data_IF_719126300272
#
_entry.id   IF_719126300272
#
_cell.length_a   1.000
_cell.length_b   1.000
_cell.length_c   1.000
_cell.angle_alpha   90.00
_cell.angle_beta   90.00
_cell.angle_gamma   90.00
#
_symmetry.space_group_name_H-M   'P 1'
#
loop_
_entity.id
_entity.type
_entity.pdbx_description
1 polymer ?
#
# COMPACT_ATOMS: atom_id res chain seq x y z
N UNK A 1 47.33 -1.27 45.10
CA UNK A 1 45.59 -0.43 44.15
C UNK A 1 45.53 -1.61 43.68
N UNK A 2 45.22 -2.59 44.41
CA UNK A 2 44.31 -4.32 44.20
C UNK A 2 43.57 -4.67 44.81
N UNK A 3 42.70 -4.20 45.28
CA UNK A 3 41.40 -4.51 45.97
C UNK A 3 39.40 -4.38 44.91
N UNK A 4 40.05 -4.30 43.19
CA UNK A 4 38.67 -4.00 43.02
C UNK A 4 38.49 -4.89 41.61
N UNK A 5 39.48 -6.27 41.90
CA UNK A 5 39.26 -7.23 40.58
C UNK A 5 38.72 -8.71 40.96
N UNK A 6 38.16 -8.81 42.39
CA UNK A 6 38.11 -10.29 42.86
C UNK A 6 36.42 -10.32 42.95
N UNK A 7 35.43 -9.71 42.34
CA UNK A 7 34.19 -9.61 42.54
C UNK A 7 33.15 -9.75 41.41
N UNK A 8 33.81 -10.58 40.27
CA UNK A 8 33.53 -11.09 38.96
C UNK A 8 33.11 -12.45 38.62
N UNK A 9 33.77 -13.13 39.67
CA UNK A 9 34.00 -14.29 39.18
C UNK A 9 33.61 -15.69 40.42
N UNK A 10 31.96 -15.27 40.55
CA UNK A 10 31.37 -16.05 41.52
C UNK A 10 29.72 -16.07 41.34
N UNK A 11 29.13 -16.02 39.93
CA UNK A 11 27.94 -16.30 39.59
C UNK A 11 27.72 -16.63 38.38
N UNK A 12 28.93 -17.62 37.67
CA UNK A 12 28.01 -19.12 37.07
C UNK A 12 28.28 -19.93 38.04
N UNK A 13 26.62 -20.42 37.83
CA UNK A 13 25.94 -21.46 38.20
C UNK A 13 25.26 -21.58 38.70
N UNK A 14 23.66 -21.24 38.71
CA UNK A 14 21.95 -21.57 38.87
C UNK A 14 21.64 -22.21 37.64
N UNK A 15 21.10 -23.37 37.88
CA UNK A 15 20.15 -24.16 36.74
C UNK A 15 19.39 -23.30 36.71
N UNK A 16 18.89 -23.44 35.15
CA UNK A 16 17.93 -22.37 34.85
C UNK A 16 16.13 -23.43 34.70
N UNK A 17 16.53 -25.20 35.24
CA UNK A 17 15.91 -26.25 35.14
C UNK A 17 14.75 -26.27 36.27
N UNK A 18 14.70 -25.65 36.77
CA UNK A 18 14.15 -25.98 38.38
C UNK A 18 13.41 -24.84 38.91
N UNK A 19 12.71 -23.36 38.40
CA UNK A 19 11.76 -22.97 38.56
C UNK A 19 10.39 -22.72 37.23
N UNK A 20 10.01 -23.52 36.63
CA UNK A 20 8.93 -23.18 35.93
C UNK A 20 8.08 -24.76 36.30
N UNK A 21 8.36 -25.37 37.61
CA UNK A 21 6.87 -26.27 37.88
C UNK A 21 6.22 -26.19 39.02
N UNK A 22 6.31 -24.69 39.36
CA UNK A 22 5.30 -24.15 40.13
C UNK A 22 4.54 -23.55 40.01
N UNK A 23 3.73 -23.18 38.68
CA UNK A 23 2.99 -21.74 38.29
C UNK A 23 1.69 -22.58 37.55
N UNK A 24 1.51 -23.85 37.31
CA UNK A 24 0.06 -24.44 36.75
C UNK A 24 -0.76 -23.89 37.70
N UNK A 25 -1.45 -23.67 39.53
CA UNK A 25 -1.90 -23.78 39.84
C UNK A 25 -2.77 -22.18 40.39
N UNK A 26 -2.43 -21.25 38.92
CA UNK A 26 -3.44 -20.20 39.42
C UNK A 26 -4.20 -19.80 38.79
N UNK A 27 -5.22 -20.62 37.52
CA UNK A 27 -5.98 -20.16 36.21
C UNK A 27 -6.86 -20.82 36.14
N UNK A 28 -7.28 -21.75 37.51
CA UNK A 28 -8.77 -22.51 36.90
C UNK A 28 -9.62 -21.47 37.33
N UNK A 29 -10.38 -20.58 36.53
CA UNK A 29 -11.61 -20.15 36.98
C UNK A 29 -12.71 -21.03 35.57
N UNK A 30 -13.57 -21.87 36.55
CA UNK A 30 -14.83 -22.40 35.73
C UNK A 30 -15.89 -21.60 35.02
N UNK A 31 -16.04 -22.01 33.54
CA UNK A 31 -17.01 -21.48 32.76
C UNK A 31 -18.24 -22.41 32.47
N UNK A 32 -18.74 -22.51 33.74
CA UNK A 32 -20.67 -23.01 33.11
C UNK A 32 -21.60 -22.86 33.95
N UNK A 33 -21.69 -21.47 34.39
CA UNK A 33 -22.71 -21.31 35.17
C UNK A 33 -23.65 -19.94 34.68
N UNK A 34 -23.41 -19.13 33.41
CA UNK A 34 -23.88 -17.85 33.32
C UNK A 34 -25.27 -18.10 32.15
N UNK A 35 -25.66 -19.29 32.12
CA UNK A 35 -26.77 -19.56 31.77
C UNK A 35 -28.55 -18.86 32.42
N UNK A 36 -29.51 -18.19 31.94
CA UNK A 36 -30.62 -18.12 32.50
C UNK A 36 -30.83 -16.62 33.47
N UNK A 37 -30.83 -15.73 32.32
CA UNK A 37 -31.97 -14.38 32.87
C UNK A 37 -31.33 -13.47 31.57
N UNK A 38 -32.36 -13.76 30.39
CA UNK A 38 -33.00 -12.51 30.01
C UNK A 38 -33.86 -13.36 28.11
N UNK A 39 -35.16 -13.98 28.82
CA UNK A 39 -35.96 -13.71 28.28
C UNK A 39 -36.85 -13.18 28.72
N UNK A 40 -37.51 -12.24 27.86
CA UNK A 40 -38.77 -11.69 27.61
C UNK A 40 -38.68 -9.63 28.37
N UNK A 41 -37.72 -9.03 27.41
CA UNK A 41 -39.05 -7.71 26.86
C UNK A 41 -38.36 -7.66 25.40
N UNK A 42 -39.35 -7.38 24.29
CA UNK A 42 -40.16 -6.48 23.46
C UNK A 42 -39.00 -6.52 22.64
N UNK A 43 -39.19 -6.79 20.95
CA UNK A 43 -40.10 -7.04 19.90
C UNK A 43 -40.25 -5.39 19.67
N UNK A 44 -39.77 -4.89 19.22
CA UNK A 44 -40.16 -3.63 18.25
C UNK A 44 -38.87 -2.90 17.31
N UNK A 45 -38.57 -3.54 16.14
CA UNK A 45 -39.04 -3.32 15.01
C UNK A 45 -38.82 -4.15 13.48
N UNK A 46 -39.43 -4.75 13.37
CA UNK A 46 -40.07 -5.28 12.12
C UNK A 46 -40.19 -4.61 10.83
N UNK A 47 -39.47 -4.72 10.35
CA UNK A 47 -39.52 -4.13 8.32
C UNK A 47 -40.18 -2.63 8.42
N UNK A 48 -39.09 -2.54 7.65
CA UNK A 48 -39.35 -1.65 6.37
C UNK A 48 -38.52 -1.56 5.09
N UNK A 49 -38.84 -2.44 3.85
CA UNK A 49 -38.93 -2.08 2.69
C UNK A 49 -38.00 -2.15 2.21
N UNK A 50 -37.16 -2.90 2.36
CA UNK A 50 -35.53 -2.78 0.68
C UNK A 50 -36.38 -3.48 -0.66
N UNK A 51 -37.54 -4.16 -0.49
CA UNK A 51 -38.25 -4.78 -1.53
C UNK A 51 -39.06 -4.04 -2.31
N UNK A 52 -39.51 -3.06 -2.29
CA UNK A 52 -39.93 -1.73 -2.92
C UNK A 52 -39.24 -0.80 -3.98
N UNK A 53 -37.76 -0.50 -3.13
CA UNK A 53 -36.90 0.18 -3.78
C UNK A 53 -36.24 -0.45 -4.97
N UNK A 54 -36.58 -1.78 -5.30
CA UNK A 54 -35.68 -2.51 -6.15
C UNK A 54 -36.44 -2.72 -7.56
N UNK A 55 -37.43 -2.77 -6.88
CA UNK A 55 -38.45 -3.27 -8.42
C UNK A 55 -39.09 -1.93 -8.78
N UNK A 56 -38.84 -0.20 -8.84
CA UNK A 56 -39.28 0.93 -9.13
C UNK A 56 -37.49 0.64 -10.15
N UNK A 57 -36.86 0.56 -9.78
CA UNK A 57 -35.97 0.38 -11.02
C UNK A 57 -35.06 0.15 -12.14
N UNK A 58 -36.40 -1.24 -12.55
CA UNK A 58 -36.21 -1.93 -13.23
C UNK A 58 -36.75 -1.67 -14.31
N UNK A 59 -38.08 -1.29 -14.26
CA UNK A 59 -39.33 -1.25 -15.03
C UNK A 59 -39.39 0.32 -16.02
N UNK A 60 -38.19 0.53 -16.38
CA UNK A 60 -38.00 1.82 -17.39
C UNK A 60 -37.02 2.14 -18.02
N UNK A 61 -36.27 1.28 -18.52
CA UNK A 61 -35.49 1.04 -19.72
C UNK A 61 -35.62 -0.15 -20.68
N UNK A 62 -36.56 -0.61 -21.47
CA UNK A 62 -36.63 -1.10 -22.71
C UNK A 62 -37.60 -0.64 -23.59
N UNK A 63 -37.23 -0.44 -25.11
CA UNK A 63 -38.13 -0.20 -26.04
C UNK A 63 -38.40 1.58 -25.79
N UNK A 64 -37.99 2.05 -27.11
CA UNK A 64 -38.13 1.92 -28.70
C UNK A 64 -36.71 2.31 -29.21
N UNK A 65 -35.81 1.85 -30.16
CA UNK A 65 -35.55 2.43 -31.60
C UNK A 65 -35.99 1.91 -32.57
N UNK A 66 -36.85 3.20 -33.42
CA UNK A 66 -37.06 3.25 -34.75
C UNK A 66 -36.94 4.48 -36.04
N UNK A 67 -36.48 5.04 -36.36
CA UNK A 67 -36.39 6.30 -37.29
C UNK A 67 -37.48 5.91 -38.82
N UNK A 68 -37.60 6.47 -39.48
CA UNK A 68 -37.73 7.89 -39.40
C UNK A 68 -39.01 9.17 -40.01
N UNK A 69 -38.65 10.54 -40.40
CA UNK A 69 -38.89 12.01 -40.73
C UNK A 69 -40.51 12.01 -40.65
N UNK A 70 -40.76 13.13 -40.63
CA UNK A 70 -41.51 14.47 -41.39
C UNK A 70 -41.62 15.40 -40.80
N UNK A 71 -41.51 16.57 -41.15
CA UNK A 71 -41.78 17.95 -41.27
C UNK A 71 -42.88 18.40 -40.76
N UNK A 72 -42.22 19.94 -39.70
CA UNK A 72 -42.61 21.43 -39.77
C UNK A 72 -44.27 21.40 -39.21
N UNK A 73 -43.96 22.43 -37.55
CA UNK A 73 -44.11 23.78 -37.86
C UNK A 73 -43.85 24.05 -36.52
N UNK A 74 -43.67 25.32 -36.98
CA UNK A 74 -42.91 26.53 -35.80
C UNK A 74 -43.89 26.70 -34.88
N UNK A 75 -43.45 27.31 -33.46
CA UNK A 75 -43.45 28.77 -32.77
C UNK A 75 -42.59 29.04 -31.59
N UNK A 76 -41.88 29.98 -31.69
CA UNK A 76 -40.32 30.50 -30.97
C UNK A 76 -40.97 30.92 -29.72
N UNK A 77 -40.66 30.85 -28.56
CA UNK A 77 -39.20 31.76 -27.82
C UNK A 77 -38.95 31.08 -26.31
N UNK A 78 -37.93 31.20 -26.09
CA UNK A 78 -36.93 32.08 -25.86
C UNK A 78 -35.31 31.29 -25.10
N UNK A 79 -34.65 31.73 -25.95
CA UNK A 79 -33.18 30.81 -25.30
C UNK A 79 -32.59 32.68 -23.94
N UNK A 80 -32.52 31.02 -22.95
CA UNK A 80 -30.92 31.59 -22.35
C UNK A 80 -31.38 31.08 -20.60
N UNK A 81 -30.88 29.88 -20.62
CA UNK A 81 -30.37 29.71 -18.92
C UNK A 81 -28.83 28.98 -18.71
N UNK A 82 -27.80 29.35 -18.45
CA UNK A 82 -26.66 28.98 -18.40
C UNK A 82 -26.43 27.06 -18.12
N UNK A 83 -26.01 26.68 -19.08
CA UNK A 83 -25.58 25.04 -18.98
C UNK A 83 -24.39 24.85 -18.45
N UNK A 84 -23.88 25.75 -17.73
CA UNK A 84 -22.25 25.62 -17.14
C UNK A 84 -22.25 24.88 -15.35
N UNK A 85 -23.43 24.31 -14.83
CA UNK A 85 -23.18 23.72 -13.76
C UNK A 85 -23.22 22.86 -13.34
N UNK A 86 -23.38 21.84 -14.42
CA UNK A 86 -23.34 19.91 -14.30
C UNK A 86 -22.23 19.48 -14.21
N UNK A 87 -20.80 20.03 -14.14
CA UNK A 87 -19.32 19.48 -14.48
C UNK A 87 -18.47 19.58 -13.67
N UNK A 88 -19.16 20.53 -12.70
CA UNK A 88 -17.90 20.43 -11.12
C UNK A 88 -18.46 19.21 -9.81
N UNK A 89 -19.79 19.25 -10.27
CA UNK A 89 -20.05 17.95 -9.12
C UNK A 89 -19.57 16.58 -9.11
N UNK A 90 -19.09 16.12 -10.60
CA UNK A 90 -18.68 14.86 -10.69
C UNK A 90 -17.28 14.31 -10.47
N UNK A 91 -16.76 15.62 -10.53
CA UNK A 91 -15.55 15.45 -10.36
C UNK A 91 -15.09 15.83 -8.54
N UNK A 92 -16.06 16.31 -7.54
CA UNK A 92 -15.98 16.16 -6.71
C UNK A 92 -15.94 14.86 -5.76
N UNK A 93 -17.31 14.05 -6.03
CA UNK A 93 -17.86 12.98 -6.64
C UNK A 93 -16.69 11.91 -6.40
N UNK A 94 -16.26 11.92 -7.25
CA UNK A 94 -15.11 10.82 -8.06
C UNK A 94 -14.08 10.71 -6.82
N UNK A 95 -13.24 12.22 -6.59
CA UNK A 95 -12.61 12.38 -5.13
C UNK A 95 -12.97 11.81 -4.02
N UNK A 96 -14.05 11.44 -3.68
CA UNK A 96 -14.72 11.06 -2.22
C UNK A 96 -14.08 9.49 -2.31
N UNK A 97 -15.04 8.99 -3.97
CA UNK A 97 -14.85 7.49 -4.21
C UNK A 97 -13.37 6.97 -4.22
N UNK A 98 -12.16 7.39 -4.13
CA UNK A 98 -11.15 6.95 -4.63
C UNK A 98 -10.49 6.84 -3.38
N UNK A 99 -10.26 7.12 -2.28
CA UNK A 99 -10.40 6.79 -1.36
C UNK A 99 -9.95 5.01 -0.81
N UNK A 100 -10.32 4.65 -1.13
CA UNK A 100 -10.84 3.16 -0.45
C UNK A 100 -9.56 2.64 -0.43
N UNK A 101 -9.26 2.09 0.78
CA UNK A 101 -7.75 1.27 1.00
C UNK A 101 -8.01 0.12 1.58
N UNK A 102 -7.78 -1.08 1.06
CA UNK A 102 -7.83 -2.47 1.28
C UNK A 102 -6.78 -2.05 2.38
N UNK A 103 -6.88 -2.85 3.38
CA UNK A 103 -5.99 -3.32 4.44
C UNK A 103 -6.45 -4.91 4.60
N UNK A 104 -4.68 -4.94 4.74
CA UNK A 104 -4.29 -6.37 5.15
C UNK A 104 -3.24 -6.61 6.20
N UNK A 105 -3.80 -7.16 7.30
CA UNK A 105 -3.47 -6.73 8.32
C UNK A 105 -2.65 -8.29 8.95
N UNK A 106 -1.90 -8.26 10.12
CA UNK A 106 -0.71 -9.20 10.25
C UNK A 106 -1.59 -10.54 10.72
N UNK A 107 -0.82 -11.70 10.24
CA UNK A 107 -1.71 -13.02 10.53
C UNK A 107 -2.54 -13.49 8.93
N UNK A 108 -2.49 -12.27 8.54
CA UNK A 108 -3.16 -12.74 6.92
C UNK A 108 -1.85 -12.90 5.92
N UNK A 109 -2.56 -13.93 5.68
CA UNK A 109 -1.37 -14.71 4.40
C UNK A 109 -2.48 -14.52 2.99
N UNK A 110 -2.25 -14.21 1.79
CA UNK A 110 -2.57 -14.26 0.62
C UNK A 110 -1.63 -14.72 -0.46
N UNK A 111 -2.51 -16.04 -0.95
CA UNK A 111 -2.00 -16.59 -2.09
C UNK A 111 -2.45 -16.39 -3.35
N UNK A 112 -2.21 -15.75 -4.11
CA UNK A 112 -2.65 -15.27 -5.67
C UNK A 112 -2.36 -13.69 -5.57
N UNK A 113 -2.85 -13.32 -6.69
CA UNK A 113 -2.75 -12.18 -7.58
C UNK A 113 -4.03 -11.09 -6.95
N UNK A 114 -3.41 -9.65 -6.47
CA UNK A 114 -4.26 -9.06 -6.20
C UNK A 114 -4.82 -7.84 -6.94
N UNK A 115 -5.85 -7.63 -7.28
CA UNK A 115 -5.89 -6.48 -8.18
C UNK A 115 -6.59 -5.34 -7.88
N UNK A 116 -6.16 -4.29 -8.04
CA UNK A 116 -7.43 -2.91 -7.03
C UNK A 116 -6.92 -1.99 -8.03
N UNK A 117 -8.10 -0.81 -8.08
CA UNK A 117 -7.53 0.78 -8.81
C UNK A 117 -7.62 1.23 -7.18
N UNK A 118 -8.02 0.85 -6.51
CA UNK A 118 -8.07 2.14 -5.15
C UNK A 118 -6.30 1.69 -4.28
N UNK A 119 -6.34 1.97 -3.05
CA UNK A 119 -4.91 2.01 -2.32
C UNK A 119 -4.90 0.89 -1.52
N UNK A 120 -3.97 0.20 -1.04
CA UNK A 120 -3.78 -0.99 -0.49
C UNK A 120 -2.17 -0.91 0.67
N UNK A 121 -2.74 -1.28 1.52
CA UNK A 121 -1.74 -1.01 2.90
C UNK A 121 -1.23 -2.85 3.26
N UNK A 122 -0.27 -3.17 3.25
CA UNK A 122 -0.21 -4.69 3.37
C UNK A 122 1.06 -4.44 4.47
N UNK A 123 0.49 -5.10 5.71
CA UNK A 123 1.16 -6.00 6.96
C UNK A 123 1.68 -7.00 7.22
N UNK A 124 0.71 -8.04 5.70
CA UNK A 124 0.79 -9.35 6.03
C UNK A 124 1.73 -9.88 5.23
N UNK A 125 1.12 -10.90 4.35
CA UNK A 125 2.17 -11.57 3.57
C UNK A 125 1.37 -11.60 2.42
N UNK A 126 1.77 -11.55 1.49
CA UNK A 126 1.73 -11.71 0.14
C UNK A 126 2.52 -12.53 -1.07
N UNK A 127 1.86 -13.66 -1.45
CA UNK A 127 2.30 -14.54 -2.29
C UNK A 127 1.60 -14.41 -3.40
N UNK A 128 2.03 -13.42 -4.52
CA UNK A 128 1.65 -13.69 -5.95
C UNK A 128 1.64 -12.29 -6.30
N UNK A 129 1.38 -11.88 -7.47
CA UNK A 129 1.39 -10.27 -8.03
C UNK A 129 0.66 -9.11 -7.51
N UNK A 130 0.83 -7.87 -7.41
CA UNK A 130 0.03 -6.71 -6.44
C UNK A 130 0.19 -5.52 -7.85
N UNK A 131 -0.94 -5.48 -8.30
CA UNK A 131 -1.61 -4.66 -9.03
C UNK A 131 -2.37 -3.65 -8.26
N UNK A 132 -2.00 -2.40 -8.27
CA UNK A 132 -2.61 -1.05 -7.46
C UNK A 132 -2.83 0.11 -8.51
N UNK A 133 -3.84 0.75 -8.24
CA UNK A 133 -3.76 2.12 -9.56
C UNK A 133 -3.46 3.13 -8.11
N UNK A 134 -3.53 3.12 -7.08
CA UNK A 134 -3.05 3.98 -6.05
C UNK A 134 -1.92 4.20 -5.69
N UNK A 135 -1.87 4.01 -4.15
CA UNK A 135 -0.93 4.10 -3.25
C UNK A 135 -0.69 2.48 -2.47
N UNK A 136 0.42 1.85 -2.41
CA UNK A 136 0.69 0.56 -2.03
C UNK A 136 1.12 1.04 -0.46
N UNK A 137 1.34 0.31 0.24
CA UNK A 137 2.05 0.89 1.77
C UNK A 137 2.30 -0.68 1.85
N UNK A 138 3.78 -0.77 2.66
CA UNK A 138 3.64 -2.14 2.57
C UNK A 138 4.96 -2.27 3.94
N UNK A 139 4.48 -2.96 4.76
CA UNK A 139 5.23 -2.90 6.29
C UNK A 139 4.96 -4.71 6.56
N UNK A 140 4.93 -5.36 5.33
CA UNK A 140 4.79 -6.93 5.46
C UNK A 140 6.03 -7.90 4.93
N UNK A 141 5.79 -8.57 4.00
CA UNK A 141 6.40 -9.76 3.25
C UNK A 141 5.63 -9.67 1.76
N UNK A 142 5.77 -9.57 1.02
CA UNK A 142 5.63 -9.43 -0.76
C UNK A 142 6.25 -10.12 -1.37
N UNK A 143 6.09 -11.64 -1.95
CA UNK A 143 6.75 -12.14 -2.55
C UNK A 143 5.95 -12.67 -3.96
N UNK A 144 6.93 -11.87 -4.97
CA UNK A 144 5.94 -11.64 -6.63
C UNK A 144 6.25 -10.07 -7.42
N UNK A 145 5.77 -9.71 -7.76
CA UNK A 145 5.95 -8.83 -9.01
C UNK A 145 5.37 -7.46 -8.47
N UNK A 146 5.00 -6.14 -7.75
CA UNK A 146 4.49 -5.00 -7.72
C UNK A 146 4.68 -3.89 -8.79
N UNK A 147 3.08 -3.55 -9.38
CA UNK A 147 3.07 -2.57 -9.89
C UNK A 147 2.29 -1.62 -9.28
N UNK A 148 2.77 -0.40 -9.54
CA UNK A 148 1.80 0.55 -8.38
C UNK A 148 2.11 1.97 -8.46
N UNK A 149 1.10 2.96 -8.54
CA UNK A 149 0.99 4.48 -8.89
C UNK A 149 2.23 5.10 -8.06
N UNK A 150 2.42 5.04 -6.49
CA UNK A 150 3.21 4.86 -5.45
C UNK A 150 3.67 4.09 -4.80
N UNK A 151 4.92 3.46 -4.03
CA UNK A 151 5.04 2.63 -3.09
C UNK A 151 5.83 2.93 -2.00
N UNK A 152 5.33 2.98 -0.39
CA UNK A 152 6.02 3.37 0.84
C UNK A 152 6.23 1.55 1.46
N UNK A 153 7.31 1.76 1.33
CA UNK A 153 7.89 0.50 2.13
C UNK A 153 8.29 0.62 3.26
N UNK A 154 7.73 0.15 4.36
CA UNK A 154 8.74 0.46 5.80
C UNK A 154 8.62 -0.76 6.88
N UNK A 155 10.18 -1.13 7.31
CA UNK A 155 9.99 -2.45 7.65
C UNK A 155 9.53 -3.57 6.95
N UNK A 156 9.65 -3.47 5.60
CA UNK A 156 9.06 -4.85 4.71
C UNK A 156 9.82 -5.90 4.16
N UNK A 157 9.61 -6.66 3.44
CA UNK A 157 10.25 -7.39 2.86
C UNK A 157 10.03 -7.95 1.43
N UNK A 158 10.68 -7.02 0.16
CA UNK A 158 10.17 -7.01 -1.27
C UNK A 158 11.07 -8.42 -1.73
N UNK A 159 9.97 -9.37 -2.47
CA UNK A 159 10.91 -10.28 -3.29
C UNK A 159 10.38 -10.12 -4.64
N UNK A 160 10.61 -9.98 -5.86
CA UNK A 160 10.13 -9.26 -7.26
C UNK A 160 10.34 -8.29 -7.91
N UNK A 161 10.12 -7.60 -8.76
CA UNK A 161 9.99 -6.64 -9.70
C UNK A 161 9.33 -5.40 -8.78
N UNK A 162 9.64 -4.71 -9.02
CA UNK A 162 8.72 -3.27 -8.17
C UNK A 162 8.90 -2.35 -9.61
N UNK A 163 7.92 -2.09 -9.93
CA UNK A 163 7.36 -1.02 -11.05
C UNK A 163 5.93 0.06 -10.67
N UNK A 164 6.63 1.08 -10.41
CA UNK A 164 5.60 1.97 -10.22
C UNK A 164 5.85 3.37 -11.26
N UNK A 165 4.66 4.06 -11.63
CA UNK A 165 4.57 4.79 -12.60
C UNK A 165 5.15 6.62 -11.56
N UNK A 166 4.75 6.31 -10.52
CA UNK A 166 4.96 7.29 -9.54
C UNK A 166 6.35 7.49 -9.16
N UNK A 167 6.24 7.54 -7.62
CA UNK A 167 7.42 7.76 -6.57
C UNK A 167 7.16 6.49 -5.89
N UNK A 168 8.98 5.56 -6.10
CA UNK A 168 9.21 4.95 -4.76
C UNK A 168 9.42 5.51 -3.52
N UNK A 169 9.40 4.80 -2.27
CA UNK A 169 9.90 5.37 -1.23
C UNK A 169 10.22 4.13 -0.33
N UNK A 170 11.53 3.53 -0.02
CA UNK A 170 11.96 2.73 0.58
C UNK A 170 12.80 3.01 1.80
N UNK A 171 12.14 3.12 2.91
CA UNK A 171 11.88 3.64 4.21
C UNK A 171 13.26 2.48 5.01
N UNK A 172 13.46 3.06 5.82
CA UNK A 172 14.45 1.96 6.69
C UNK A 172 13.80 0.83 7.15
N UNK A 173 14.92 0.00 7.62
CA UNK A 173 14.60 -1.73 7.68
C UNK A 173 13.69 -2.36 7.01
N UNK A 174 13.80 -2.03 5.84
CA UNK A 174 13.50 -2.63 4.47
C UNK A 174 14.19 -3.09 3.46
N UNK A 175 13.95 -4.54 3.07
CA UNK A 175 15.17 -5.15 1.94
C UNK A 175 14.64 -5.60 0.63
N UNK A 176 14.75 -4.71 -0.26
CA UNK A 176 14.22 -4.99 -1.19
C UNK A 176 15.26 -6.16 -2.27
N UNK A 177 14.61 -7.31 -2.56
CA UNK A 177 15.33 -8.05 -3.68
C UNK A 177 14.76 -8.25 -4.76
N UNK A 178 15.11 -7.42 -6.17
CA UNK A 178 15.12 -7.43 -7.55
C UNK A 178 15.00 -5.93 -8.01
N UNK A 179 14.90 -5.45 -8.94
CA UNK A 179 14.67 -4.10 -10.00
C UNK A 179 13.87 -3.59 -9.76
N UNK A 180 14.40 -2.09 -9.56
CA UNK A 180 12.85 -1.01 -9.71
C UNK A 180 12.93 0.11 -10.19
N UNK A 181 11.79 0.10 -10.78
CA UNK A 181 11.82 0.90 -12.19
C UNK A 181 10.53 1.87 -11.48
N UNK A 182 11.11 3.37 -11.68
CA UNK A 182 10.34 4.34 -11.04
C UNK A 182 10.47 5.70 -11.50
N UNK A 183 9.62 6.84 -11.63
CA UNK A 183 9.77 8.05 -11.99
C UNK A 183 10.83 8.83 -10.94
N UNK A 184 10.91 8.61 -9.80
CA UNK A 184 11.42 9.24 -8.52
C UNK A 184 11.54 8.01 -7.38
N UNK A 185 12.56 7.97 -6.85
CA UNK A 185 13.54 7.42 -6.15
C UNK A 185 13.91 7.59 -4.87
N UNK A 186 13.11 7.20 -3.49
CA UNK A 186 13.90 8.03 -2.48
C UNK A 186 14.62 6.59 -1.70
N UNK A 187 15.32 6.14 -1.43
CA UNK A 187 16.11 4.73 -0.81
C UNK A 187 16.61 5.29 0.61
N UNK A 188 16.14 4.29 1.81
CA UNK A 188 16.47 4.39 3.21
C UNK A 188 16.79 2.64 3.61
N UNK A 189 16.80 2.26 3.02
CA UNK A 189 16.91 0.54 3.21
C UNK A 189 17.61 -0.09 2.53
N UNK A 190 17.37 -1.48 2.29
CA UNK A 190 18.91 -2.08 1.73
C UNK A 190 18.54 -2.27 0.34
N UNK A 191 18.72 -2.41 -1.30
CA UNK A 191 18.19 -3.06 -2.13
C UNK A 191 19.51 -3.68 -2.67
N UNK A 192 18.93 -4.86 -3.12
CA UNK A 192 19.58 -5.88 -4.09
C UNK A 192 19.08 -5.85 -5.37
N UNK A 193 19.56 -4.96 -6.41
CA UNK A 193 18.56 -5.27 -7.99
C UNK A 193 19.32 -3.69 -8.87
N UNK A 194 19.04 -3.85 -9.75
CA UNK A 194 19.51 -2.76 -10.50
C UNK A 194 17.80 -1.74 -10.55
N UNK A 195 18.70 -0.42 -10.23
CA UNK A 195 17.34 1.10 -10.27
C UNK A 195 17.24 1.31 -11.22
N UNK A 196 16.21 2.05 -12.53
CA UNK A 196 15.80 2.14 -12.96
C UNK A 196 15.18 3.51 -12.78
N UNK A 197 14.88 4.55 -12.77
CA UNK A 197 14.48 5.89 -12.47
C UNK A 197 14.90 6.83 -13.18
N UNK A 198 14.07 7.27 -13.95
CA UNK A 198 13.91 8.83 -15.25
C UNK A 198 13.87 9.82 -14.73
N UNK A 199 13.76 9.83 -13.32
CA UNK A 199 13.87 11.31 -12.38
C UNK A 199 15.24 11.32 -11.07
N UNK A 200 14.70 12.15 -10.35
CA UNK A 200 15.61 12.42 -8.81
C UNK A 200 15.66 10.83 -8.39
N UNK A 201 16.95 10.57 -7.83
CA UNK A 201 17.14 9.51 -6.87
C UNK A 201 17.70 10.16 -5.94
N UNK A 202 17.33 10.18 -4.60
CA UNK A 202 17.99 10.17 -3.42
C UNK A 202 18.46 8.95 -2.31
N UNK A 203 19.20 8.81 -1.85
CA UNK A 203 20.01 7.59 -0.99
C UNK A 203 20.02 8.71 0.23
N UNK A 204 19.31 7.91 1.00
CA UNK A 204 19.59 8.24 2.24
C UNK A 204 20.58 7.49 3.30
N UNK A 205 21.04 8.26 4.46
CA UNK A 205 22.20 7.85 5.18
C UNK A 205 22.23 6.51 5.85
N UNK A 206 21.27 5.40 6.04
CA UNK A 206 21.10 4.26 6.25
C UNK A 206 20.97 3.03 5.01
N UNK A 207 21.07 3.51 3.72
CA UNK A 207 20.55 2.93 2.85
C UNK A 207 22.24 2.03 1.72
N UNK A 208 21.86 0.97 1.88
CA UNK A 208 22.61 0.11 1.57
C UNK A 208 22.00 -0.22 -0.13
N UNK A 209 22.98 -0.18 -1.30
CA UNK A 209 22.36 -0.82 -2.48
C UNK A 209 23.79 -1.30 -3.59
N UNK A 210 23.32 -2.63 -3.80
CA UNK A 210 23.94 -3.96 -4.15
C UNK A 210 23.65 -3.80 -5.49
N UNK A 211 24.06 -3.27 -6.44
CA UNK A 211 23.63 -2.93 -7.96
C UNK A 211 23.88 -1.79 -8.41
N UNK A 212 23.25 -1.74 -9.88
CA UNK A 212 23.54 -0.74 -10.63
C UNK A 212 22.31 0.78 -10.29
N UNK A 213 22.48 2.18 -10.76
CA UNK A 213 21.50 3.04 -10.70
C UNK A 213 22.21 3.83 -11.93
N UNK A 214 20.93 3.44 -12.29
CA UNK A 214 20.24 5.00 -14.08
C UNK A 214 19.57 5.71 -13.58
N UNK A 215 20.14 6.45 -13.32
CA UNK A 215 19.17 7.45 -13.05
C UNK A 215 19.06 9.15 -13.68
N UNK A 216 18.18 9.98 -13.91
CA UNK A 216 18.74 11.61 -14.18
C UNK A 216 19.41 12.59 -13.61
N UNK A 217 19.36 12.40 -12.29
CA UNK A 217 20.46 12.85 -11.23
C UNK A 217 20.12 12.05 -9.92
N UNK A 218 21.67 11.90 -9.32
CA UNK A 218 21.48 11.16 -7.97
C UNK A 218 21.79 12.31 -6.43
N UNK A 219 21.42 12.36 -5.51
CA UNK A 219 21.89 12.83 -4.51
C UNK A 219 22.35 11.11 -3.62
N UNK A 220 23.28 11.76 -2.57
CA UNK A 220 24.11 10.80 -2.13
C UNK A 220 23.78 11.28 -0.45
N UNK A 221 22.97 10.92 0.32
CA UNK A 221 23.71 11.40 1.79
C UNK A 221 24.88 10.81 2.97
N UNK A 222 25.53 11.51 3.31
CA UNK A 222 26.37 10.91 4.30
C UNK A 222 26.08 9.20 4.81
N UNK A 223 26.55 8.58 4.60
CA UNK A 223 26.59 6.71 5.33
C UNK A 223 25.84 5.96 4.34
N UNK A 224 25.34 6.22 3.62
CA UNK A 224 25.07 5.71 2.31
C UNK A 224 26.15 4.96 1.28
N UNK A 225 25.78 3.35 1.71
CA UNK A 225 26.65 2.34 0.91
C UNK A 225 26.33 2.09 -0.15
N UNK A 226 26.59 2.23 -1.62
CA UNK A 226 26.73 1.83 -2.78
C UNK A 226 27.14 1.11 -3.44
N UNK A 227 27.12 -0.06 -4.00
CA UNK A 227 28.36 -1.65 -4.58
C UNK A 227 27.58 -1.20 -5.72
N UNK A 228 28.23 -0.65 -6.81
CA UNK A 228 27.69 -0.90 -8.69
C UNK A 228 28.07 0.45 -9.45
N UNK A 229 27.59 0.63 -10.10
CA UNK A 229 27.99 1.88 -11.52
C UNK A 229 26.32 2.26 -11.08
N UNK A 230 26.67 3.91 -10.80
CA UNK A 230 26.01 4.93 -11.26
C UNK A 230 25.84 5.50 -12.44
N UNK A 231 24.95 5.65 -13.35
CA UNK A 231 24.71 6.38 -14.42
C UNK A 231 24.02 6.82 -14.36
N UNK A 232 23.91 8.29 -14.79
CA UNK A 232 22.88 9.51 -15.29
C UNK A 232 22.71 9.51 -17.30
N UNK A 233 22.24 8.38 -17.33
CA UNK A 233 21.91 8.46 -18.47
C UNK A 233 20.77 9.10 -19.20
N UNK A 234 19.80 9.62 -18.23
CA UNK A 234 18.88 10.07 -19.00
C UNK A 234 19.02 12.08 -18.46
N UNK A 235 19.76 12.13 -18.02
CA UNK A 235 20.28 13.50 -17.84
C UNK A 235 20.45 14.39 -19.62
N UNK A 236 19.96 15.54 -19.23
CA UNK A 236 19.86 16.39 -20.36
C UNK A 236 21.28 16.60 -20.73
N UNK A 237 22.61 16.60 -19.95
CA UNK A 237 23.90 17.31 -19.76
C UNK A 237 24.69 15.97 -20.99
N UNK A 238 24.71 16.70 -21.73
CA UNK A 238 25.91 15.97 -22.74
C UNK A 238 27.45 16.06 -22.35
N UNK A 239 28.05 15.31 -21.74
CA UNK A 239 29.26 15.44 -21.28
C UNK A 239 30.48 15.61 -21.73
N UNK A 240 30.46 15.43 -23.32
CA UNK A 240 30.81 14.95 -24.48
C UNK A 240 30.98 16.71 -24.93
N UNK A 241 30.09 17.64 -25.20
CA UNK A 241 30.00 18.90 -25.50
C UNK A 241 31.16 19.78 -24.59
N UNK A 242 31.62 19.25 -23.18
CA UNK A 242 32.38 19.84 -22.40
C UNK A 242 34.54 20.09 -22.57
N UNK A 243 34.48 18.73 -23.34
CA UNK A 243 35.45 18.24 -23.30
C UNK A 243 35.73 18.42 -24.88
N UNK A 244 35.59 18.67 -25.72
CA UNK A 244 35.63 19.16 -26.75
C UNK A 244 36.38 21.00 -27.27
#
# INVERSE_FOLDING_TARGET
MDQLEDELESLENLDEEDMLENTEDALAVDYSQVEQTESVINQEYLNVDLSKAVEAAILKNEEEQEAPASIDQNLEDDKMTDNSQLKDKEQEINSILTDDTTYITKGTTIKGNIETDGSVDVIGSVEGNISCGGKLIVGGTIVGNITAGEVYANAAKLEGEVICDGSVKIGVGTVVVGNVNATSAVIAGAVNGDIDVHGPVIVDSTAVIMGNIKSRSVQINNGAVIEGFCSQCYSEIDVKSFFE
#
